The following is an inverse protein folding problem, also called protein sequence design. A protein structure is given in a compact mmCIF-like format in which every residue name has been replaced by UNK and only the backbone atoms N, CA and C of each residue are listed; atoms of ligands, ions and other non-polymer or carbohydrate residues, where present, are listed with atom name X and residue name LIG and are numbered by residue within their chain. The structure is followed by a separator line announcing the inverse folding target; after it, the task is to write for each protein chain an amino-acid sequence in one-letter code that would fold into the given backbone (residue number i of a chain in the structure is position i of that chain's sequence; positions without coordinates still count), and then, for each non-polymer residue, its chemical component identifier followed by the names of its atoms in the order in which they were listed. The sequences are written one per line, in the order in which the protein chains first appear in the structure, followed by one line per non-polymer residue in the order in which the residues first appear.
data_IF_200347722768
#
_entry.id   IF_200347722768
#
_cell.length_a   1.000
_cell.length_b   1.000
_cell.length_c   1.000
_cell.angle_alpha   90.00
_cell.angle_beta   90.00
_cell.angle_gamma   90.00
#
_symmetry.space_group_name_H-M   'P 1'
#
loop_
_entity.id
_entity.type
_entity.pdbx_description
1 polymer ?
#
# COMPACT_ATOMS: atom_id res chain seq x y z
N UNK A 1 13.29 1.32 -20.48
CA UNK A 1 12.51 0.17 -20.14
C UNK A 1 11.77 0.04 -18.64
N UNK A 2 10.81 0.66 -18.31
CA UNK A 2 9.62 0.59 -16.95
C UNK A 2 9.37 -0.35 -16.61
N UNK A 3 10.34 -0.66 -15.19
CA UNK A 3 10.04 -1.95 -14.31
C UNK A 3 8.97 -2.24 -13.91
N UNK A 4 8.36 -3.19 -14.47
CA UNK A 4 7.04 -3.68 -13.90
C UNK A 4 7.73 -4.48 -12.21
N UNK A 5 7.02 -3.55 -11.32
CA UNK A 5 7.00 -4.05 -9.81
C UNK A 5 6.17 -4.80 -9.33
N UNK A 6 6.23 -6.06 -9.77
CA UNK A 6 5.07 -7.44 -9.67
C UNK A 6 4.52 -7.14 -8.40
N UNK A 7 5.28 -6.74 -7.54
CA UNK A 7 4.58 -6.47 -6.25
C UNK A 7 3.54 -5.70 -5.74
N UNK A 8 3.32 -4.31 -7.50
CA UNK A 8 2.02 -3.80 -7.01
C UNK A 8 0.82 -4.09 -8.04
N UNK A 9 -0.01 -4.44 -7.49
CA UNK A 9 -1.24 -4.93 -8.09
C UNK A 9 -1.75 -3.70 -8.82
N UNK A 10 -1.63 -2.54 -8.51
CA UNK A 10 -2.24 -1.40 -8.49
C UNK A 10 -1.86 0.00 -7.61
N UNK A 11 -1.59 1.05 -8.30
CA UNK A 11 -0.92 2.62 -7.91
C UNK A 11 -2.17 3.77 -8.53
N UNK A 12 -2.22 4.52 -7.58
CA UNK A 12 -2.82 5.39 -7.80
C UNK A 12 -2.12 6.93 -7.37
N UNK A 13 -2.04 7.73 -8.10
CA UNK A 13 -2.29 9.32 -7.41
C UNK A 13 -3.64 10.07 -7.32
N UNK A 14 -4.49 10.97 -6.32
CA UNK A 14 -4.67 11.82 -6.24
C UNK A 14 -4.42 13.43 -6.32
N UNK A 15 -5.23 14.16 -6.79
CA UNK A 15 -5.08 15.78 -6.15
C UNK A 15 -5.36 15.86 -4.91
N UNK A 16 -5.66 17.36 -4.74
CA UNK A 16 -5.75 17.66 -3.30
C UNK A 16 -7.14 17.56 -2.74
N UNK A 17 -7.89 17.41 -3.83
CA UNK A 17 -9.81 17.24 -3.29
C UNK A 17 -10.04 15.84 -3.46
N UNK A 18 -9.28 15.02 -4.39
CA UNK A 18 -9.42 13.33 -3.46
C UNK A 18 -9.27 12.63 -5.62
N UNK A 19 -9.59 13.55 -6.41
CA UNK A 19 -9.76 13.16 -7.72
C UNK A 19 -8.34 12.13 -8.12
N UNK A 20 -8.29 11.04 -8.78
CA UNK A 20 -7.67 10.41 -8.58
C UNK A 20 -7.02 10.78 -10.68
N UNK A 21 -5.83 11.81 -10.28
CA UNK A 21 -5.06 12.23 -11.32
C UNK A 21 -4.13 11.01 -12.42
N UNK A 22 -3.26 10.43 -11.70
CA UNK A 22 -3.15 9.23 -12.23
C UNK A 22 -3.38 8.07 -11.77
N UNK A 23 -2.93 6.77 -12.86
CA UNK A 23 -2.74 5.59 -12.23
C UNK A 23 -2.44 4.37 -12.55
N UNK A 24 -1.75 3.39 -12.40
CA UNK A 24 -1.27 2.04 -13.75
C UNK A 24 -3.17 1.70 -14.25
N UNK A 25 -3.97 1.62 -13.46
CA UNK A 25 -5.23 1.46 -14.22
C UNK A 25 -5.65 2.82 -14.65
N UNK A 26 -5.50 2.57 -16.31
CA UNK A 26 -6.48 3.98 -16.80
C UNK A 26 -7.65 4.29 -16.80
N UNK A 27 -8.72 3.20 -16.18
CA UNK A 27 -10.16 2.93 -15.40
C UNK A 27 -10.84 3.84 -14.40
N UNK A 28 -9.08 4.00 -13.64
CA UNK A 28 -9.51 4.72 -12.35
C UNK A 28 -9.40 6.34 -12.77
N UNK A 29 -8.79 6.96 -13.54
CA UNK A 29 -8.45 8.38 -13.76
C UNK A 29 -9.59 9.01 -13.98
N UNK A 30 -10.34 10.02 -12.83
CA UNK A 30 -11.14 10.89 -13.11
C UNK A 30 -11.67 10.57 -11.84
N UNK A 31 -12.13 9.02 -11.32
CA UNK A 31 -12.81 9.02 -9.82
C UNK A 31 -12.41 9.72 -8.80
N UNK A 32 -13.49 9.90 -8.41
CA UNK A 32 -13.77 10.44 -7.25
C UNK A 32 -13.68 9.68 -5.75
N UNK A 33 -12.38 10.19 -4.75
CA UNK A 33 -12.18 9.37 -4.00
C UNK A 33 -12.04 9.94 -2.51
N UNK A 34 -12.43 10.72 -2.52
CA UNK A 34 -12.46 12.07 -1.61
C UNK A 34 -12.94 11.75 -0.34
N UNK A 35 -14.66 10.85 -0.49
CA UNK A 35 -15.04 10.04 0.35
C UNK A 35 -14.43 8.89 1.59
N UNK A 36 -13.32 8.82 0.68
CA UNK A 36 -12.57 7.22 1.16
C UNK A 36 -11.92 7.70 2.24
N UNK A 37 -11.54 6.51 3.23
CA UNK A 37 -11.07 6.57 4.42
C UNK A 37 -9.67 6.83 4.51
N UNK A 38 -8.91 5.93 3.19
CA UNK A 38 -7.35 6.66 3.46
C UNK A 38 -7.51 7.94 3.33
N UNK A 39 -7.90 8.35 2.29
CA UNK A 39 -8.10 9.87 1.45
C UNK A 39 -8.07 10.75 2.97
N UNK A 40 -9.48 10.42 3.47
CA UNK A 40 -9.59 11.60 4.76
C UNK A 40 -8.55 11.32 5.94
N UNK A 41 -8.36 10.02 6.29
CA UNK A 41 -7.39 9.95 7.02
C UNK A 41 -5.52 10.67 6.55
N UNK A 42 -5.33 10.19 6.02
CA UNK A 42 -4.08 11.06 5.47
C UNK A 42 -4.03 12.49 4.91
N UNK A 43 -5.35 12.76 4.39
CA UNK A 43 -5.23 14.73 4.46
C UNK A 43 -5.73 15.28 6.13
N UNK A 44 -5.83 13.93 6.96
CA UNK A 44 -6.10 14.92 8.38
C UNK A 44 -4.93 14.96 9.18
N UNK A 45 -4.64 13.83 9.35
CA UNK A 45 -3.22 13.12 10.13
C UNK A 45 -1.69 14.06 8.91
N UNK A 46 -1.56 13.82 8.08
CA UNK A 46 -0.68 14.26 7.39
C UNK A 46 0.53 13.18 7.34
N UNK A 47 0.18 11.23 7.96
CA UNK A 47 0.46 10.42 8.18
C UNK A 47 0.83 9.43 6.84
N UNK A 48 1.48 8.32 6.80
CA UNK A 48 0.40 6.77 6.47
C UNK A 48 -0.14 6.54 6.89
N UNK A 49 -1.16 5.92 6.18
CA UNK A 49 -2.15 4.81 6.28
C UNK A 49 -1.97 3.49 5.82
N UNK A 50 -1.94 2.03 6.57
CA UNK A 50 -2.14 1.25 6.29
C UNK A 50 -3.52 0.96 6.16
N UNK A 51 -3.97 0.55 5.20
CA UNK A 51 -4.89 -0.88 5.35
C UNK A 51 -5.05 -1.91 5.32
N UNK A 52 -5.73 -3.07 6.28
CA UNK A 52 -5.61 -4.63 6.43
C UNK A 52 -5.83 -5.27 5.19
N UNK A 53 -5.33 -6.50 5.23
CA UNK A 53 -5.40 -7.37 3.83
C UNK A 53 -6.86 -7.44 3.69
N UNK A 54 -7.11 -6.71 2.36
CA UNK A 54 -8.50 -7.65 1.97
C UNK A 54 -8.41 -7.09 0.53
N UNK A 55 -9.80 -7.73 -0.36
CA UNK A 55 -9.85 -7.38 -1.66
C UNK A 55 -10.25 -6.19 -1.57
N UNK A 56 -9.60 -5.11 -2.81
CA UNK A 56 -10.16 -3.75 -2.75
C UNK A 56 -10.33 -3.66 -4.45
N UNK A 57 -11.07 -2.93 -4.84
CA UNK A 57 -11.82 -2.68 -5.64
C UNK A 57 -10.62 -2.66 -7.12
N UNK A 58 -9.94 -2.39 -6.84
CA UNK A 58 -8.49 -1.73 -7.86
C UNK A 58 -7.20 -3.56 -7.50
N UNK A 59 -7.37 -4.34 -6.78
CA UNK A 59 -6.80 -5.66 -6.59
C UNK A 59 -7.18 -6.13 -7.48
N UNK A 60 -8.26 -6.81 -8.09
CA UNK A 60 -8.89 -7.66 -9.51
C UNK A 60 -9.24 -8.87 -8.67
N UNK A 61 -9.80 -8.93 -7.51
CA UNK A 61 -9.52 -10.28 -6.36
C UNK A 61 -8.62 -10.39 -5.82
N UNK A 62 -7.33 -10.13 -6.02
CA UNK A 62 -6.15 -10.29 -5.06
C UNK A 62 -6.33 -9.91 -3.65
N UNK A 63 -6.20 -10.73 -2.57
CA UNK A 63 -5.69 -10.34 -1.13
C UNK A 63 -4.47 -9.11 -1.60
N UNK A 64 -4.99 -7.79 -1.05
CA UNK A 64 -3.87 -7.03 -0.87
C UNK A 64 -3.45 -6.25 0.41
N UNK A 65 -2.33 -5.20 0.73
CA UNK A 65 -2.20 -4.51 1.51
C UNK A 65 -2.64 -3.32 1.15
N UNK A 66 -3.42 -2.30 1.50
CA UNK A 66 -2.86 -0.64 1.00
C UNK A 66 -2.43 0.35 1.25
N UNK A 67 -1.39 0.86 0.95
CA UNK A 67 -0.83 1.94 1.67
C UNK A 67 -1.08 3.28 1.07
N UNK A 68 -0.96 3.71 1.63
CA UNK A 68 -1.70 5.83 1.08
C UNK A 68 -0.77 6.66 2.42
N UNK A 69 -0.25 7.56 1.10
CA UNK A 69 0.87 8.37 1.81
C UNK A 69 0.41 9.59 1.27
N UNK A 70 0.84 10.82 2.12
CA UNK A 70 0.52 12.05 1.98
C UNK A 70 1.79 12.89 1.05
N UNK A 71 0.77 13.27 -0.58
CA UNK A 71 2.21 13.89 -1.33
C UNK A 71 2.00 15.91 -0.44
N UNK A 72 3.21 15.90 -0.09
CA UNK A 72 3.67 17.15 0.28
C UNK A 72 4.86 17.87 -0.42
N UNK A 73 3.70 19.11 -1.13
CA UNK A 73 4.85 20.44 -1.75
C UNK A 73 5.98 20.75 -0.45
N UNK A 74 6.67 21.72 -0.65
CA UNK A 74 7.80 22.37 -0.06
C UNK A 74 7.41 23.03 1.07
N UNK A 75 6.37 23.34 1.05
CA UNK A 75 5.85 24.28 2.56
C UNK A 75 4.90 23.40 3.66
N UNK A 76 5.20 21.91 3.09
CA UNK A 76 3.88 20.97 3.63
C UNK A 76 2.64 20.91 3.91
N UNK A 77 2.04 21.89 2.37
CA UNK A 77 0.96 21.79 1.70
C UNK A 77 0.59 20.27 1.45
N UNK A 78 -0.68 20.15 1.36
CA UNK A 78 -1.57 18.86 1.14
C UNK A 78 -1.65 19.10 -0.54
N UNK A 79 -1.14 18.40 -1.27
CA UNK A 79 -1.15 18.22 -3.25
C UNK A 79 -1.91 17.15 -3.23
N UNK A 80 -2.07 15.92 -2.36
CA UNK A 80 -2.79 15.15 -2.78
C UNK A 80 -2.35 13.56 -2.10
N UNK A 81 -2.69 12.43 -2.31
CA UNK A 81 -1.89 11.04 -1.66
C UNK A 81 -1.79 10.50 -3.01
N UNK A 82 -0.41 9.36 -3.08
CA UNK A 82 -0.37 8.18 -3.12
C UNK A 82 -0.73 7.14 -2.53
N UNK A 83 -1.50 6.03 -3.37
CA UNK A 83 -1.81 4.97 -2.65
C UNK A 83 -1.55 3.27 -3.49
N UNK A 84 -1.05 2.85 -2.98
CA UNK A 84 -0.99 1.28 -3.41
C UNK A 84 -1.73 0.28 -2.91
N UNK A 85 -1.44 -0.76 -3.90
CA UNK A 85 -2.05 -2.21 -3.71
C UNK A 85 -0.95 -3.08 -3.65
N UNK A 86 -1.01 -3.53 -2.61
CA UNK A 86 0.92 -4.78 -2.65
C UNK A 86 0.11 -5.62 -2.54
N UNK A 87 0.04 -6.70 -3.11
CA UNK A 87 -0.36 -7.88 -3.14
C UNK A 87 0.44 -8.72 -1.95
N UNK A 88 -0.39 -9.95 -1.50
CA UNK A 88 0.59 -10.92 -0.26
C UNK A 88 1.28 -11.43 -0.52
N UNK A 89 1.69 -12.11 -1.87
CA UNK A 89 2.68 -13.01 -2.60
C UNK A 89 3.55 -11.84 -2.37
N UNK A 90 4.08 -10.82 -2.56
CA UNK A 90 4.96 -9.92 -2.01
C UNK A 90 5.17 -9.62 -1.16
N UNK A 91 4.59 -9.32 -0.05
CA UNK A 91 4.42 -9.05 1.25
C UNK A 91 5.60 -10.31 1.63
N UNK A 92 5.07 -11.61 1.34
CA UNK A 92 5.63 -12.56 2.01
C UNK A 92 6.92 -12.34 1.48
N UNK A 93 7.14 -12.33 0.25
CA UNK A 93 8.95 -12.75 -0.24
C UNK A 93 9.60 -11.63 0.00
N UNK A 94 9.87 -10.21 0.51
CA UNK A 94 9.58 -9.62 1.70
C UNK A 94 10.33 -9.91 3.07
N UNK A 95 9.24 -10.27 3.79
CA UNK A 95 8.95 -11.10 4.80
C UNK A 95 10.01 -12.37 4.75
N UNK A 96 9.91 -13.19 3.75
CA UNK A 96 10.93 -14.11 4.23
C UNK A 96 12.21 -13.80 3.41
N UNK A 97 12.79 -12.95 2.70
CA UNK A 97 13.55 -12.37 2.81
C UNK A 97 14.13 -11.77 4.16
N UNK A 98 13.69 -10.74 5.59
CA UNK A 98 13.65 -10.79 6.38
C UNK A 98 13.80 -11.65 7.77
N UNK A 99 13.18 -12.75 7.46
CA UNK A 99 13.41 -13.88 8.21
C UNK A 99 14.38 -14.73 7.92
N UNK A 100 15.16 -14.65 7.22
CA UNK A 100 16.38 -15.89 6.47
C UNK A 100 17.56 -14.45 6.74
N UNK A 101 17.54 -12.67 6.36
CA UNK A 101 18.50 -12.24 7.21
C UNK A 101 18.71 -12.31 8.92
N UNK A 102 17.73 -12.79 9.71
CA UNK A 102 17.08 -13.08 11.07
C UNK A 102 17.67 -14.33 11.19
N UNK A 103 17.74 -15.43 10.57
CA UNK A 103 18.16 -16.56 10.59
C UNK A 103 19.87 -16.77 10.94
N UNK A 104 20.24 -16.38 9.53
CA UNK A 104 21.45 -15.88 9.71
C UNK A 104 22.47 -15.31 10.32
N UNK A 105 21.93 -14.01 11.29
CA UNK A 105 22.26 -12.80 12.32
C UNK A 105 22.45 -13.67 13.23
N UNK A 106 21.43 -14.39 13.92
CA UNK A 106 20.76 -14.61 15.37
C UNK A 106 21.22 -16.67 15.59
N UNK A 107 21.59 -17.39 14.31
CA UNK A 107 21.72 -18.79 14.57
C UNK A 107 20.91 -19.57 14.71
N UNK A 108 19.61 -19.15 14.13
CA UNK A 108 18.59 -19.83 14.29
C UNK A 108 18.01 -21.16 13.54
N UNK A 109 17.82 -22.09 14.00
CA UNK A 109 17.99 -23.47 13.76
C UNK A 109 16.56 -23.51 12.44
N UNK A 110 16.01 -22.58 12.33
CA UNK A 110 14.45 -22.78 11.50
C UNK A 110 14.16 -21.17 11.56
N UNK A 111 13.61 -21.13 10.11
CA UNK A 111 12.82 -19.58 9.97
C UNK A 111 11.44 -20.32 10.84
N UNK A 112 11.24 -18.74 11.83
CA UNK A 112 9.91 -18.89 12.83
C UNK A 112 8.86 -18.98 11.80
N UNK A 113 7.82 -19.99 12.43
CA UNK A 113 6.12 -19.41 12.23
C UNK A 113 5.79 -17.93 11.72
N UNK A 114 4.75 -18.18 10.71
CA UNK A 114 4.52 -16.71 10.76
C UNK A 114 3.12 -16.99 10.25
N UNK A 115 2.26 -15.45 10.47
CA UNK A 115 1.09 -15.93 10.08
C UNK A 115 0.44 -14.03 9.64
N UNK A 116 0.15 -13.72 8.15
CA UNK A 116 -0.26 -11.82 8.75
C UNK A 116 -2.05 -12.43 8.84
N UNK A 117 -1.40 -11.22 9.71
CA UNK A 117 -3.12 -10.96 10.61
C UNK A 117 -3.59 -9.48 10.23
N UNK A 118 -4.71 -8.88 10.28
CA UNK A 118 -5.37 -8.26 10.14
C UNK A 118 -5.02 -7.40 11.21
N UNK A 119 -5.63 -5.80 11.48
CA UNK A 119 -5.18 -5.11 12.55
C UNK A 119 -5.97 -5.89 14.09
N UNK A 120 -6.92 -6.39 14.16
CA UNK A 120 -7.73 -7.68 14.69
C UNK A 120 -7.74 -8.29 15.05
N UNK A 121 -6.43 -8.70 14.70
CA UNK A 121 -5.86 -10.72 14.94
C UNK A 121 -6.37 -11.47 14.17
N UNK A 122 -7.17 -11.35 13.34
CA UNK A 122 -7.94 -12.42 12.38
C UNK A 122 -6.82 -12.48 10.84
#
# INVERSE_FOLDING_TARGET
MKKIYPAYLWLGVTDSTGQIIAATDAASVGQDRSASDWFQYVRKQKGIYAQDAQVFKESRGTLAVAFSAPIQGPDGEFLGVLTSRVGIPAMEEIFLIAARSFQVQRGAARIPEYQFLTRDGD
#
